data_IF_293887839802
#
_entry.id   IF_293887839802
#
_cell.length_a   1.000
_cell.length_b   1.000
_cell.length_c   1.000
_cell.angle_alpha   90.00
_cell.angle_beta   90.00
_cell.angle_gamma   90.00
#
_symmetry.space_group_name_H-M   'P 1'
#
loop_
_entity.id
_entity.type
_entity.pdbx_description
1 polymer ?
#
# COMPACT_ATOMS: atom_id res chain seq x y z
N UNK A 1 38.66 -10.58 21.13
CA UNK A 1 38.02 -10.25 21.25
C UNK A 1 37.55 -10.83 22.11
N UNK A 2 36.34 -10.70 23.18
CA UNK A 2 35.80 -11.04 23.65
C UNK A 2 34.04 -11.60 23.61
N UNK A 3 33.77 -12.61 23.83
CA UNK A 3 32.74 -13.29 23.06
C UNK A 3 31.26 -12.74 22.72
N UNK A 4 31.12 -11.71 24.35
CA UNK A 4 30.14 -10.40 24.75
C UNK A 4 30.37 -9.04 23.74
N UNK A 5 31.78 -8.88 23.28
CA UNK A 5 31.92 -7.65 22.34
C UNK A 5 31.35 -7.70 20.68
N UNK A 6 31.52 -9.10 20.86
CA UNK A 6 30.85 -10.03 19.47
C UNK A 6 29.66 -9.86 19.56
N UNK A 7 28.96 -9.96 20.20
CA UNK A 7 27.54 -10.35 20.23
C UNK A 7 26.64 -8.68 20.61
N UNK A 8 27.82 -8.19 21.10
CA UNK A 8 27.24 -6.29 21.73
C UNK A 8 27.35 -5.71 20.08
N UNK A 9 28.60 -5.96 19.40
CA UNK A 9 28.50 -5.61 17.71
C UNK A 9 27.35 -6.26 16.87
N UNK A 10 26.84 -7.32 17.10
CA UNK A 10 26.36 -7.94 16.41
C UNK A 10 24.30 -6.87 16.38
N UNK A 11 24.47 -7.01 17.67
CA UNK A 11 23.03 -6.40 18.23
C UNK A 11 23.28 -4.96 17.77
N UNK A 12 24.01 -4.44 17.48
CA UNK A 12 24.25 -2.79 17.35
C UNK A 12 24.45 -3.10 15.73
N UNK A 13 24.65 -3.72 14.88
CA UNK A 13 24.38 -3.73 13.44
C UNK A 13 23.42 -3.79 13.04
N UNK A 14 22.66 -5.07 13.87
CA UNK A 14 21.34 -5.21 13.65
C UNK A 14 19.89 -4.48 13.41
N UNK A 15 20.01 -3.86 14.99
CA UNK A 15 19.34 -2.65 15.53
C UNK A 15 18.77 -1.46 14.73
N UNK A 16 19.60 -0.93 13.94
CA UNK A 16 19.59 0.33 13.24
C UNK A 16 19.44 0.01 11.67
N UNK A 17 19.29 -1.02 11.15
CA UNK A 17 18.69 -1.83 10.30
C UNK A 17 17.16 -1.56 9.43
N UNK A 18 16.99 -0.78 9.69
CA UNK A 18 15.37 -0.15 9.49
C UNK A 18 15.35 -0.40 8.10
N UNK A 19 15.40 -1.82 7.59
CA UNK A 19 14.86 -1.98 6.70
C UNK A 19 13.67 -0.89 6.06
N UNK A 20 13.40 -0.20 4.87
CA UNK A 20 13.03 0.99 4.47
C UNK A 20 11.77 -0.08 3.97
N UNK A 21 10.81 0.07 4.92
CA UNK A 21 9.59 -0.21 4.42
C UNK A 21 8.96 0.88 3.32
N UNK A 22 8.88 -0.23 2.22
CA UNK A 22 8.72 0.21 0.86
C UNK A 22 7.37 0.39 0.89
N UNK A 23 6.55 1.68 0.38
CA UNK A 23 5.07 1.87 0.53
C UNK A 23 4.38 1.46 -1.08
N UNK A 24 3.54 0.69 -0.94
CA UNK A 24 3.60 -0.21 -2.34
C UNK A 24 2.15 0.05 -2.57
N UNK A 25 1.86 0.41 -3.91
CA UNK A 25 0.22 0.77 -4.23
C UNK A 25 -0.44 -0.23 -5.66
N UNK A 26 -1.22 -1.29 -4.91
CA UNK A 26 -1.67 -2.18 -6.38
C UNK A 26 -2.96 -1.15 -6.63
N UNK A 27 -2.73 -0.78 -7.94
CA UNK A 27 -3.66 0.18 -8.50
C UNK A 27 -4.57 -0.80 -9.45
N UNK A 28 -5.74 0.15 -9.87
CA UNK A 28 -6.67 -0.68 -10.74
C UNK A 28 -7.59 -1.44 -10.49
N UNK A 29 -7.50 -1.57 -8.94
CA UNK A 29 -7.78 -2.74 -8.96
C UNK A 29 -9.74 -2.60 -8.78
N UNK A 30 -10.16 -4.03 -9.83
CA UNK A 30 -11.64 -3.38 -9.48
C UNK A 30 -12.22 -4.28 -8.58
N UNK A 31 -13.37 -4.04 -7.71
CA UNK A 31 -13.83 -4.66 -6.40
C UNK A 31 -14.17 -6.46 -6.94
N UNK A 32 -13.37 -7.43 -7.31
CA UNK A 32 -13.51 -9.10 -7.45
C UNK A 32 -12.90 -9.83 -7.04
N UNK A 33 -13.18 -10.95 -6.50
CA UNK A 33 -12.01 -12.16 -6.18
C UNK A 33 -10.87 -12.44 -7.02
N UNK A 34 -11.48 -12.11 -8.13
CA UNK A 34 -10.81 -12.06 -9.36
C UNK A 34 -9.28 -11.36 -9.62
N UNK A 35 -9.95 -10.08 -9.61
CA UNK A 35 -8.66 -9.18 -9.36
C UNK A 35 -7.97 -8.55 -8.01
N UNK A 36 -8.60 -8.58 -6.92
CA UNK A 36 -8.17 -8.51 -5.63
C UNK A 36 -7.53 -9.66 -5.03
N UNK A 37 -8.72 -10.67 -5.41
CA UNK A 37 -8.41 -11.84 -4.34
C UNK A 37 -6.88 -12.34 -4.79
N UNK A 38 -6.95 -12.44 -6.48
CA UNK A 38 -5.58 -12.99 -6.80
C UNK A 38 -3.96 -12.08 -6.57
N UNK A 39 -4.62 -11.15 -6.44
CA UNK A 39 -3.54 -10.30 -5.82
C UNK A 39 -3.24 -10.51 -4.06
N UNK A 40 -4.13 -10.78 -3.25
CA UNK A 40 -3.81 -11.20 -2.46
C UNK A 40 -2.45 -11.93 -1.02
N UNK A 41 -2.14 -13.26 -1.80
CA UNK A 41 -0.82 -14.09 -1.79
C UNK A 41 0.02 -13.03 -1.91
N UNK A 42 0.31 -11.95 -2.64
CA UNK A 42 1.54 -11.00 -3.43
C UNK A 42 1.46 -10.17 -1.90
N UNK A 43 0.01 -9.33 -1.66
CA UNK A 43 0.13 -8.70 -0.93
C UNK A 43 0.86 -9.01 0.76
N UNK A 44 -0.19 -10.12 0.55
CA UNK A 44 0.54 -10.64 2.12
C UNK A 44 1.74 -10.70 2.02
N UNK A 45 2.46 -11.43 0.98
CA UNK A 45 4.00 -11.65 1.21
C UNK A 45 5.02 -10.58 2.12
N UNK A 46 4.04 -9.12 0.86
CA UNK A 46 4.89 -8.28 1.13
C UNK A 46 5.04 -7.63 2.55
N UNK A 47 3.51 -7.67 3.11
CA UNK A 47 3.24 -7.21 4.26
C UNK A 47 3.76 -7.85 5.62
N UNK A 48 4.28 -9.50 5.32
CA UNK A 48 5.16 -10.05 5.90
C UNK A 48 6.62 -10.01 6.03
N UNK A 49 6.90 -9.15 4.80
CA UNK A 49 8.22 -8.75 4.68
C UNK A 49 8.12 -7.38 5.40
N UNK A 50 6.92 -7.06 5.68
CA UNK A 50 7.64 -5.63 6.67
C UNK A 50 6.88 -4.22 5.37
N UNK A 51 6.45 -4.83 4.58
CA UNK A 51 5.70 -3.22 3.51
C UNK A 51 4.68 -2.87 3.67
N UNK A 52 4.75 -2.04 3.52
CA UNK A 52 3.17 -0.83 3.43
C UNK A 52 2.17 -1.21 2.16
N UNK A 53 1.33 -1.54 2.02
CA UNK A 53 0.50 -2.02 1.82
C UNK A 53 -1.04 -1.73 1.09
N UNK A 54 -1.03 -0.68 0.23
CA UNK A 54 -1.98 0.03 -0.57
C UNK A 54 -2.98 -0.67 -1.32
N UNK A 55 -4.27 -0.56 -1.50
CA UNK A 55 -4.99 -0.74 -2.84
C UNK A 55 -5.55 0.72 -3.36
N UNK A 56 -5.91 0.62 -4.62
CA UNK A 56 -6.57 1.35 -5.22
C UNK A 56 -7.93 0.96 -5.66
N UNK A 57 -8.81 0.52 -5.10
CA UNK A 57 -10.23 -0.18 -5.48
C UNK A 57 -10.89 0.93 -6.11
N UNK A 58 -11.58 0.12 -7.30
CA UNK A 58 -12.72 0.83 -8.11
C UNK A 58 -13.93 -0.43 -8.27
N UNK A 59 -14.97 0.30 -7.67
CA UNK A 59 -15.99 -0.44 -8.15
C UNK A 59 -17.97 0.41 -8.40
N UNK A 60 -18.63 -0.22 -9.17
CA UNK A 60 -20.13 0.03 -8.86
C UNK A 60 -20.33 -0.26 -7.63
N UNK A 61 -19.92 -0.69 -6.79
CA UNK A 61 -20.83 -1.38 -5.50
C UNK A 61 -20.84 -0.25 -4.82
N UNK A 62 -21.82 -0.69 -3.05
CA UNK A 62 -21.57 1.11 -2.70
C UNK A 62 -20.56 0.73 -1.08
N UNK A 63 -20.16 -1.13 -1.53
CA UNK A 63 -19.32 -1.30 -0.60
C UNK A 63 -17.88 -1.74 -0.82
N UNK A 64 -16.89 -1.15 -0.27
CA UNK A 64 -15.49 -2.04 -0.61
C UNK A 64 -15.39 -3.86 -0.46
N UNK A 65 -14.09 -3.84 -1.57
CA UNK A 65 -13.70 -5.14 -1.05
C UNK A 65 -13.58 -5.45 0.15
N UNK A 66 -13.54 -6.48 0.90
CA UNK A 66 -13.01 -7.21 2.59
C UNK A 66 -11.48 -7.51 2.66
N UNK A 67 -10.55 -6.61 2.96
CA UNK A 67 -9.58 -6.80 2.85
C UNK A 67 -8.84 -7.34 4.12
N UNK A 68 -8.06 -8.93 4.38
CA UNK A 68 -7.31 -8.73 5.38
C UNK A 68 -6.53 -7.56 6.21
N UNK A 69 -6.21 -7.46 7.65
CA UNK A 69 -5.91 -6.52 8.35
C UNK A 69 -4.73 -6.08 7.68
N UNK A 70 -3.95 -5.12 7.84
CA UNK A 70 -2.70 -4.46 7.95
C UNK A 70 -2.60 -4.02 6.19
N UNK A 71 -3.78 -4.15 5.78
CA UNK A 71 -3.91 -3.68 3.86
C UNK A 71 -4.32 -2.24 4.34
N UNK A 72 -4.73 -1.26 4.11
CA UNK A 72 -4.99 0.20 3.07
C UNK A 72 -5.61 0.06 2.51
N UNK A 73 -6.87 0.32 2.15
CA UNK A 73 -7.83 0.80 1.07
C UNK A 73 -7.72 2.17 0.76
N UNK A 74 -7.75 2.11 -0.72
CA UNK A 74 -8.61 3.63 -1.20
C UNK A 74 -9.53 2.98 -2.26
N UNK A 75 -10.73 3.39 -1.68
CA UNK A 75 -11.80 3.26 -2.44
C UNK A 75 -12.21 4.18 -3.23
N UNK A 76 -12.34 4.29 -4.38
CA UNK A 76 -13.70 4.77 -5.64
C UNK A 76 -14.64 4.15 -5.76
N UNK A 77 -15.68 4.83 -5.70
CA UNK A 77 -17.12 4.35 -6.59
C UNK A 77 -17.13 5.05 -7.97
N UNK A 78 -17.36 4.05 -8.55
CA UNK A 78 -17.57 4.51 -9.98
C UNK A 78 -19.19 4.62 -10.26
N UNK A 79 -19.99 6.04 -10.18
CA UNK A 79 -21.22 6.36 -10.87
C UNK A 79 -20.98 6.93 -12.37
N UNK A 80 -21.93 6.14 -12.53
CA UNK A 80 -23.19 6.18 -14.23
C UNK A 80 -22.01 6.21 -15.36
N UNK A 81 -21.07 4.50 -15.24
CA UNK A 81 -20.67 4.37 -16.67
C UNK A 81 -19.48 5.23 -16.73
N UNK A 82 -18.58 5.99 -15.97
CA UNK A 82 -17.46 6.44 -16.06
C UNK A 82 -16.34 6.06 -16.00
N UNK A 83 -15.83 6.10 -17.04
CA UNK A 83 -14.36 5.85 -17.27
C UNK A 83 -13.47 6.65 -16.21
N UNK A 84 -12.64 6.37 -15.52
CA UNK A 84 -11.41 7.15 -14.93
C UNK A 84 -10.03 7.11 -15.32
N UNK A 85 -9.29 8.03 -15.65
CA UNK A 85 -7.88 8.26 -16.07
C UNK A 85 -7.41 8.41 -14.83
N UNK A 86 -6.17 7.68 -14.30
CA UNK A 86 -5.21 7.73 -13.14
C UNK A 86 -5.25 8.68 -12.19
N UNK A 87 -4.97 10.25 -12.87
CA UNK A 87 -4.55 11.30 -12.61
C UNK A 87 -6.25 11.66 -11.92
N UNK A 88 -7.80 11.33 -12.19
CA UNK A 88 -8.90 11.25 -12.11
C UNK A 88 -9.05 10.64 -10.51
N UNK A 89 -8.37 9.73 -10.37
CA UNK A 89 -8.51 8.35 -9.53
C UNK A 89 -8.21 9.05 -8.58
N UNK A 90 -6.67 9.49 -8.40
CA UNK A 90 -5.87 9.87 -7.56
C UNK A 90 -6.60 10.78 -6.61
N UNK A 91 -7.38 12.16 -7.76
CA UNK A 91 -7.72 13.39 -7.34
C UNK A 91 -8.96 13.25 -6.70
N UNK A 92 -10.08 11.95 -6.77
CA UNK A 92 -11.02 11.67 -6.19
C UNK A 92 -10.37 11.10 -4.26
N UNK A 93 -9.87 10.65 -4.44
CA UNK A 93 -9.42 9.86 -3.30
C UNK A 93 -8.54 11.04 -2.22
N UNK A 94 -7.51 11.99 -2.59
CA UNK A 94 -6.90 12.84 -1.93
C UNK A 94 -6.78 14.11 -2.71
N UNK A 95 -7.08 15.09 -2.11
CA UNK A 95 -7.45 16.38 -2.88
C UNK A 95 -6.25 16.85 -3.37
N UNK A 96 -6.44 17.75 -4.32
CA UNK A 96 -4.38 18.22 -5.30
C UNK A 96 -4.12 18.96 -4.28
N UNK A 97 -2.48 18.34 -3.57
CA UNK A 97 -1.61 19.03 -3.28
C UNK A 97 -1.70 20.36 -3.73
N UNK A 98 -1.40 21.34 -3.17
CA UNK A 98 -0.83 22.77 -3.38
C UNK A 98 0.53 22.48 -3.24
N UNK A 99 1.09 22.16 -4.40
CA UNK A 99 2.99 22.42 -4.50
C UNK A 99 2.74 24.05 -4.05
N UNK A 100 3.67 24.85 -2.94
CA UNK A 100 4.01 26.06 -2.73
C UNK A 100 5.51 25.70 -3.18
N UNK A 101 5.68 26.47 -4.33
CA UNK A 101 6.72 26.86 -5.28
C UNK A 101 7.45 27.61 -4.29
N UNK A 102 8.50 27.16 -3.86
CA UNK A 102 9.80 28.00 -3.18
C UNK A 102 10.44 28.80 -4.16
N UNK A 103 9.93 29.93 -4.38
CA UNK A 103 10.88 30.75 -5.37
C UNK A 103 12.14 31.12 -4.75
#
# INVERSE_FOLDING_TARGET
>A
MDVTMSILMLILIIFPCKVKTARILFHGMHSSTSHIGSMLPLAKALLEAGHDVHFLETTQNEKPYNFPHGITNHFVRLTGGKTFDLRSMWTEVFPPQVCEIVG
#
